data_IF_662684057459
#
_entry.id   IF_662684057459
#
_cell.length_a   1.000
_cell.length_b   1.000
_cell.length_c   1.000
_cell.angle_alpha   90.00
_cell.angle_beta   90.00
_cell.angle_gamma   90.00
#
_symmetry.space_group_name_H-M   'P 1'
#
loop_
_entity.id
_entity.type
_entity.pdbx_description
1 polymer ?
#
# COMPACT_ATOMS: atom_id res chain seq x y z
N UNK A 1 -12.72 -4.40 12.57
CA UNK A 1 -13.39 -5.92 12.33
C UNK A 1 -11.90 -6.83 11.79
N UNK A 2 -11.98 -8.08 12.17
CA UNK A 2 -11.02 -9.15 11.68
C UNK A 2 -11.16 -9.19 9.66
N UNK A 3 -9.64 -8.91 9.20
CA UNK A 3 -9.79 -8.91 7.66
C UNK A 3 -9.41 -10.55 7.76
N UNK A 4 -10.61 -11.13 7.04
CA UNK A 4 -10.36 -13.00 6.13
C UNK A 4 -9.09 -12.55 5.30
N UNK A 5 -8.12 -13.17 5.56
CA UNK A 5 -7.23 -13.14 4.24
C UNK A 5 -7.55 -14.04 3.06
N UNK A 6 -8.93 -15.15 3.43
CA UNK A 6 -9.24 -15.15 2.29
C UNK A 6 -10.04 -14.36 1.31
N UNK A 7 -10.91 -13.42 1.90
CA UNK A 7 -11.44 -12.21 1.24
C UNK A 7 -10.40 -12.17 -0.16
N UNK A 8 -9.40 -11.46 1.26
CA UNK A 8 -8.44 -10.73 -0.07
C UNK A 8 -8.17 -11.36 -1.07
N UNK A 9 -7.66 -12.20 -1.05
CA UNK A 9 -7.54 -13.47 -2.20
C UNK A 9 -8.41 -13.54 -2.98
N UNK A 10 -9.57 -14.17 -2.17
CA UNK A 10 -10.93 -14.18 -3.59
C UNK A 10 -10.98 -13.14 -3.87
N UNK A 11 -10.81 -12.09 -3.85
CA UNK A 11 -11.11 -10.52 -4.88
C UNK A 11 -9.75 -9.92 -5.66
N UNK A 12 -8.85 -10.71 -5.50
CA UNK A 12 -7.63 -10.92 -6.07
C UNK A 12 -7.51 -11.85 -7.92
N UNK A 13 -8.49 -12.45 -7.64
CA UNK A 13 -8.32 -13.89 -8.71
C UNK A 13 -7.72 -14.58 -8.80
N UNK A 14 -8.02 -15.75 -9.37
CA UNK A 14 -7.31 -17.31 -9.37
C UNK A 14 -5.72 -17.18 -9.82
N UNK A 15 -5.98 -15.97 -11.22
CA UNK A 15 -4.44 -15.68 -11.88
C UNK A 15 -3.34 -14.75 -11.06
N UNK A 16 -4.48 -13.79 -9.73
CA UNK A 16 -2.77 -13.05 -9.16
C UNK A 16 -2.88 -13.73 -8.09
N UNK A 17 -3.63 -14.79 -7.26
CA UNK A 17 -3.30 -15.74 -6.67
C UNK A 17 -1.99 -16.90 -6.61
N UNK A 18 -2.39 -17.10 -8.08
CA UNK A 18 -1.21 -18.04 -8.52
C UNK A 18 0.19 -17.79 -8.48
N UNK A 19 -0.02 -15.80 -9.14
CA UNK A 19 1.46 -15.15 -8.93
C UNK A 19 1.85 -14.82 -7.46
N UNK A 20 1.09 -14.68 -6.73
CA UNK A 20 1.86 -14.72 -5.64
C UNK A 20 2.36 -15.71 -4.93
N UNK A 21 1.63 -16.84 -5.13
CA UNK A 21 2.01 -18.02 -4.96
C UNK A 21 3.71 -18.60 -5.94
N UNK A 22 3.68 -18.42 -7.12
CA UNK A 22 4.87 -18.88 -7.91
C UNK A 22 6.00 -17.90 -7.34
N UNK A 23 5.92 -16.46 -6.41
CA UNK A 23 6.54 -15.58 -6.12
C UNK A 23 7.02 -16.51 -4.36
N UNK A 24 6.54 -16.61 -4.32
CA UNK A 24 6.74 -17.69 -2.81
C UNK A 24 8.01 -18.65 -2.49
N UNK A 25 7.94 -19.18 -3.65
CA UNK A 25 9.29 -19.75 -3.98
C UNK A 25 10.72 -19.25 -4.42
N UNK A 26 9.87 -17.90 -5.42
CA UNK A 26 11.53 -17.43 -5.70
C UNK A 26 11.78 -16.65 -4.05
N UNK A 27 10.55 -15.53 -3.26
CA UNK A 27 11.49 -15.56 -1.45
C UNK A 27 12.09 -16.54 -1.12
N UNK A 28 11.64 -17.58 -0.99
CA UNK A 28 12.09 -18.47 -0.06
C UNK A 28 13.36 -18.95 -0.91
N UNK A 29 14.15 -18.88 -1.86
CA UNK A 29 15.40 -18.97 -2.54
C UNK A 29 16.25 -17.71 -1.91
N UNK A 30 15.48 -16.35 -2.00
CA UNK A 30 16.07 -15.14 -1.62
C UNK A 30 16.23 -14.97 -0.36
N UNK A 31 15.52 -15.50 0.52
CA UNK A 31 15.83 -15.01 2.12
C UNK A 31 17.10 -15.86 2.38
N UNK A 32 17.20 -17.10 1.75
CA UNK A 32 18.48 -17.72 2.25
C UNK A 32 20.15 -16.62 2.34
N UNK A 33 19.81 -15.79 1.60
CA UNK A 33 20.79 -14.98 1.46
C UNK A 33 20.99 -13.67 2.37
N UNK A 34 21.95 -13.73 3.09
CA UNK A 34 22.45 -12.66 4.24
C UNK A 34 21.78 -11.09 4.52
N UNK A 35 21.89 -10.68 3.26
CA UNK A 35 21.83 -9.12 2.77
C UNK A 35 20.81 -8.61 2.37
N UNK A 36 19.15 -8.79 1.64
CA UNK A 36 18.94 -8.06 0.99
C UNK A 36 17.41 -7.82 1.98
N UNK A 37 16.96 -6.74 1.47
CA UNK A 37 15.81 -5.81 2.15
C UNK A 37 15.30 -5.90 1.37
N UNK A 38 14.46 -6.96 1.87
CA UNK A 38 13.33 -7.63 0.83
C UNK A 38 11.92 -7.17 0.80
N UNK A 39 10.99 -6.41 0.42
CA UNK A 39 9.72 -6.32 0.92
C UNK A 39 8.84 -7.75 0.21
N UNK A 40 9.07 -8.58 1.32
CA UNK A 40 8.13 -9.92 1.27
C UNK A 40 7.13 -10.61 1.57
N UNK A 41 6.12 -10.91 1.27
CA UNK A 41 4.87 -11.20 1.61
C UNK A 41 4.52 -12.35 2.36
N UNK A 42 5.31 -12.25 3.25
CA UNK A 42 4.93 -14.15 4.29
C UNK A 42 5.27 -13.72 5.54
N UNK A 43 4.12 -14.07 5.82
CA UNK A 43 4.06 -14.14 7.65
C UNK A 43 4.67 -15.56 8.51
N UNK A 44 4.83 -16.81 7.59
CA UNK A 44 6.01 -17.23 8.13
C UNK A 44 7.23 -17.21 7.99
N UNK A 45 7.92 -16.43 6.75
CA UNK A 45 9.12 -16.26 6.78
C UNK A 45 9.34 -15.11 8.21
N UNK A 46 8.80 -14.50 8.47
CA UNK A 46 8.83 -13.09 9.40
C UNK A 46 8.57 -13.77 10.98
N UNK A 47 8.46 -15.42 11.13
CA UNK A 47 8.66 -15.57 12.33
C UNK A 47 10.10 -16.86 12.23
N UNK A 48 10.37 -17.02 11.05
CA UNK A 48 11.73 -17.50 10.79
C UNK A 48 12.84 -16.34 11.52
N UNK A 49 12.73 -15.09 10.75
CA UNK A 49 13.83 -14.33 11.63
C UNK A 49 13.37 -14.10 13.26
N UNK A 50 12.16 -14.52 13.87
CA UNK A 50 11.93 -14.19 15.10
C UNK A 50 12.87 -14.71 15.97
N UNK A 51 13.55 -15.69 15.81
CA UNK A 51 14.83 -16.77 16.80
C UNK A 51 16.02 -16.30 16.48
N UNK A 52 16.45 -14.97 15.02
CA UNK A 52 17.57 -14.88 15.31
C UNK A 52 18.45 -13.89 16.76
N UNK A 53 19.86 -13.96 17.28
CA UNK A 53 20.44 -12.95 18.05
C UNK A 53 20.54 -11.62 17.64
N UNK A 54 20.37 -11.67 16.00
CA UNK A 54 20.14 -10.18 15.84
C UNK A 54 18.63 -9.55 15.42
N UNK A 55 19.25 -8.26 16.12
CA UNK A 55 17.82 -6.85 15.74
C UNK A 55 17.11 -7.56 13.64
N UNK A 56 16.43 -7.97 13.78
CA UNK A 56 15.59 -8.37 12.46
C UNK A 56 15.15 -6.57 11.90
N UNK A 57 15.73 -6.86 10.50
CA UNK A 57 15.22 -5.33 9.84
C UNK A 57 13.69 -5.18 10.03
N UNK A 58 13.65 -4.09 10.06
CA UNK A 58 11.87 -3.97 9.81
C UNK A 58 11.77 -3.91 8.34
N UNK A 59 10.59 -4.69 7.67
CA UNK A 59 9.83 -4.64 6.56
C UNK A 59 8.75 -3.43 6.36
N UNK A 60 9.27 -2.42 5.32
CA UNK A 60 8.34 -1.03 5.54
C UNK A 60 7.68 -1.68 3.81
N UNK A 61 6.34 -1.82 4.33
CA UNK A 61 5.70 -1.48 2.77
C UNK A 61 5.28 -0.68 1.98
N UNK A 62 6.20 -0.29 1.48
CA UNK A 62 5.86 1.22 0.36
C UNK A 62 4.70 1.26 -0.19
N UNK A 63 4.18 2.27 0.02
CA UNK A 63 3.22 2.64 -0.87
C UNK A 63 2.15 1.79 -0.45
N UNK A 64 1.81 1.10 0.35
CA UNK A 64 1.29 -0.04 0.56
C UNK A 64 1.67 -1.27 -0.60
N UNK A 65 0.92 -2.08 -0.75
CA UNK A 65 1.32 -3.31 -1.13
C UNK A 65 1.02 -3.23 -2.70
N UNK A 66 1.89 -2.00 -3.34
CA UNK A 66 1.49 -1.12 -4.43
C UNK A 66 1.82 -2.27 -5.76
N UNK A 67 2.98 -3.43 -5.55
CA UNK A 67 2.88 -4.27 -6.23
C UNK A 67 0.97 -5.19 -6.60
N UNK A 68 0.47 -5.18 -6.10
CA UNK A 68 -0.91 -6.06 -6.01
C UNK A 68 -2.17 -4.82 -6.33
N UNK A 69 -2.12 -3.87 -5.53
CA UNK A 69 -2.88 -2.91 -5.81
C UNK A 69 -2.50 -1.60 -6.19
N UNK A 70 -3.48 -0.59 -6.24
CA UNK A 70 -3.17 1.08 -6.90
C UNK A 70 -1.90 1.41 -5.76
N UNK A 71 -1.09 1.93 -5.89
CA UNK A 71 -0.49 2.81 -4.59
C UNK A 71 -0.85 3.70 -4.18
N UNK A 72 -0.80 3.88 -2.36
CA UNK A 72 -1.20 5.26 -1.78
C UNK A 72 -3.02 4.99 -1.29
N UNK A 73 -3.75 4.03 -1.62
CA UNK A 73 -4.65 3.55 -1.21
C UNK A 73 -4.74 2.80 -0.56
N UNK A 74 -6.40 2.99 0.06
CA UNK A 74 -7.07 2.21 0.98
C UNK A 74 -7.19 0.60 1.11
N UNK A 75 -7.11 -0.24 -0.76
CA UNK A 75 -6.91 -1.04 -0.66
C UNK A 75 -5.46 -2.02 -0.92
N UNK A 76 -4.66 -0.90 -0.87
CA UNK A 76 -3.10 -1.08 -1.03
C UNK A 76 -2.76 -1.27 0.16
N UNK A 77 -3.30 -0.69 1.37
CA UNK A 77 -2.99 -1.14 2.79
C UNK A 77 -3.99 -1.91 3.66
N UNK A 78 -5.10 -2.65 2.74
CA UNK A 78 -5.36 -3.18 3.18
C UNK A 78 -4.81 -4.53 2.89
N UNK A 79 -4.28 -4.94 1.48
CA UNK A 79 -3.48 -5.78 1.23
C UNK A 79 -2.36 -5.91 1.91
N UNK A 80 -1.21 -4.67 2.31
CA UNK A 80 -0.57 -4.41 3.28
C UNK A 80 -1.15 -5.62 4.53
N UNK A 81 -2.16 -5.22 4.94
CA UNK A 81 -2.57 -5.61 6.41
C UNK A 81 -2.86 -7.10 6.45
N UNK A 82 -3.88 -7.55 5.77
CA UNK A 82 -4.18 -8.78 5.05
C UNK A 82 -3.17 -9.87 4.62
N UNK A 83 -1.41 -9.59 4.16
CA UNK A 83 -0.36 -9.93 4.01
C UNK A 83 0.65 -10.02 5.33
N UNK A 84 0.03 -9.37 6.17
CA UNK A 84 0.87 -9.97 7.82
C UNK A 84 1.75 -8.65 7.76
N UNK A 85 1.70 -7.66 7.10
CA UNK A 85 2.94 -6.26 7.25
C UNK A 85 2.44 -5.33 8.72
N UNK A 86 3.40 -5.30 9.61
CA UNK A 86 3.36 -4.18 10.39
C UNK A 86 3.46 -2.72 10.30
N UNK A 87 4.48 -2.46 8.76
CA UNK A 87 4.49 -1.20 8.99
C UNK A 87 4.11 -0.64 7.39
N UNK A 88 3.56 0.38 7.03
CA UNK A 88 3.28 0.95 5.96
C UNK A 88 3.64 2.35 5.67
N UNK A 89 4.34 2.64 4.73
CA UNK A 89 4.48 4.01 4.33
C UNK A 89 3.90 4.64 3.52
N UNK A 90 3.30 5.71 3.24
CA UNK A 90 2.97 6.39 2.62
C UNK A 90 3.09 7.87 2.15
N UNK A 91 2.72 8.41 1.15
CA UNK A 91 3.55 9.67 0.73
C UNK A 91 2.08 10.50 0.76
N UNK A 92 2.25 11.76 1.33
CA UNK A 92 1.37 13.25 1.88
C UNK A 92 1.51 14.11 0.90
N UNK A 93 0.55 14.54 0.16
CA UNK A 93 0.50 15.82 -0.59
C UNK A 93 -0.43 17.08 0.17
N UNK A 94 -0.63 18.32 -0.01
CA UNK A 94 -1.44 19.17 0.76
C UNK A 94 -2.71 19.56 -0.75
N UNK A 95 -3.07 19.79 -0.71
CA UNK A 95 -4.51 20.57 -1.67
C UNK A 95 -4.57 21.93 -1.51
N UNK A 96 -5.19 22.51 -2.83
CA UNK A 96 -5.42 24.37 -2.73
C UNK A 96 -5.68 24.90 -1.18
N UNK A 97 -6.49 23.78 -1.02
CA UNK A 97 -7.94 24.17 0.56
C UNK A 97 -7.12 23.10 1.93
N UNK A 98 -5.82 22.62 1.69
CA UNK A 98 -5.02 22.74 2.89
C UNK A 98 -5.47 21.18 3.23
N UNK A 99 -6.37 20.48 2.92
CA UNK A 99 -6.35 19.36 3.10
C UNK A 99 -4.90 18.12 2.36
N UNK A 100 -5.01 17.68 3.84
CA UNK A 100 -4.01 16.55 3.53
C UNK A 100 -4.34 14.83 2.80
N UNK A 101 -4.29 14.97 1.70
CA UNK A 101 -4.05 13.85 0.69
C UNK A 101 -2.91 12.57 0.72
N UNK A 102 -3.36 11.41 0.42
CA UNK A 102 -2.00 10.29 0.31
C UNK A 102 -2.00 10.13 -0.85
N UNK A 103 -0.96 10.77 -1.57
CA UNK A 103 -0.56 10.53 -2.93
C UNK A 103 0.61 10.75 -3.04
N UNK A 104 1.59 9.97 -4.43
CA UNK A 104 2.89 10.50 -4.56
C UNK A 104 3.85 11.72 -5.15
N UNK A 105 2.69 11.40 -6.43
CA UNK A 105 3.04 12.82 -7.51
C UNK A 105 2.69 13.97 -7.15
N UNK A 106 3.27 15.13 -7.60
CA UNK A 106 2.95 16.58 -7.35
C UNK A 106 1.56 16.94 -8.44
N UNK A 107 1.25 16.05 -9.48
CA UNK A 107 0.02 16.13 -10.33
C UNK A 107 -0.90 14.58 -10.10
N UNK A 108 -2.07 14.63 -10.41
CA UNK A 108 -3.12 13.75 -10.57
C UNK A 108 -2.76 12.75 -11.71
N UNK A 109 -2.04 13.20 -12.46
CA UNK A 109 -2.08 12.29 -13.66
C UNK A 109 -1.90 11.08 -14.06
N UNK A 110 -1.20 10.36 -13.80
CA UNK A 110 -0.51 9.09 -13.35
C UNK A 110 -1.50 8.00 -12.47
N UNK A 111 -1.92 8.60 -11.48
CA UNK A 111 -2.63 7.38 -10.47
C UNK A 111 -3.84 7.91 -10.63
N UNK A 112 -4.46 8.46 -11.48
CA UNK A 112 -6.11 8.74 -11.31
C UNK A 112 -5.96 8.88 -12.43
N UNK A 113 -7.73 9.33 -12.78
CA UNK A 113 -8.19 9.67 -14.10
C UNK A 113 -8.59 11.56 -14.13
N UNK A 114 -7.96 11.98 -12.97
CA UNK A 114 -7.48 13.39 -13.38
C UNK A 114 -6.53 13.82 -14.07
N UNK A 115 -6.41 15.24 -14.12
CA UNK A 115 -5.50 15.97 -14.46
C UNK A 115 -4.83 17.31 -14.11
N UNK A 116 -3.48 17.55 -13.71
CA UNK A 116 -3.29 18.78 -12.74
C UNK A 116 -2.95 18.62 -11.41
N UNK A 117 -2.01 19.82 -11.09
CA UNK A 117 -1.16 19.62 -10.08
C UNK A 117 -2.58 19.54 -8.95
N UNK A 118 -2.19 18.23 -7.66
CA UNK A 118 -2.82 18.45 -6.25
C UNK A 118 -2.94 20.00 -5.87
N UNK A 119 -1.55 20.81 -5.57
CA UNK A 119 -1.58 21.66 -4.70
C UNK A 119 -3.09 23.18 -5.42
N UNK A 120 -3.13 22.87 -6.83
CA UNK A 120 -4.17 23.90 -7.71
C UNK A 120 -5.82 23.14 -7.07
N UNK A 121 -5.52 22.24 -6.83
CA UNK A 121 -7.09 21.11 -6.86
C UNK A 121 -7.83 21.63 -5.16
N UNK A 122 -9.15 21.90 -5.18
CA UNK A 122 -9.82 21.55 -3.60
C UNK A 122 -10.31 20.11 -3.59
N UNK A 123 -9.96 19.64 -2.09
CA UNK A 123 -10.30 18.32 -1.95
C UNK A 123 -11.55 17.52 -2.83
N UNK A 124 -12.57 18.82 -2.59
CA UNK A 124 -14.27 18.41 -3.14
C UNK A 124 -13.77 17.79 -4.65
N UNK A 125 -13.27 18.27 -5.18
CA UNK A 125 -12.30 17.60 -6.31
C UNK A 125 -11.71 16.54 -6.56
N UNK A 126 -10.56 16.53 -5.95
CA UNK A 126 -9.90 15.24 -5.88
C UNK A 126 -10.41 13.92 -5.60
N UNK A 127 -11.55 13.90 -4.38
CA UNK A 127 -12.18 12.80 -3.84
C UNK A 127 -13.41 12.33 -4.68
N UNK A 128 -13.38 13.09 -5.77
CA UNK A 128 -14.09 12.24 -7.08
C UNK A 128 -13.28 11.47 -8.04
N UNK A 129 -11.70 11.37 -8.09
CA UNK A 129 -11.13 10.78 -8.90
C UNK A 129 -11.36 9.77 -8.55
N UNK A 130 -11.12 8.75 -9.56
CA UNK A 130 -10.68 7.48 -9.64
C UNK A 130 -9.43 7.01 -9.62
N UNK A 131 -8.76 6.77 -8.75
CA UNK A 131 -7.25 6.47 -8.06
C UNK A 131 -6.88 4.77 -8.45
N UNK A 132 -7.80 4.01 -8.83
CA UNK A 132 -8.05 2.62 -9.19
C UNK A 132 -7.76 1.90 -10.49
N UNK A 133 -8.40 2.61 -11.14
CA UNK A 133 -8.42 1.93 -13.01
C UNK A 133 -7.18 1.87 -13.80
N UNK A 134 -6.67 2.60 -13.01
CA UNK A 134 -5.02 3.23 -13.67
C UNK A 134 -4.14 1.57 -13.33
N UNK A 135 -4.31 0.83 -12.31
CA UNK A 135 -3.53 -0.17 -12.39
C UNK A 135 -4.51 -2.03 -12.84
N UNK A 136 -5.57 -1.84 -12.02
CA UNK A 136 -6.37 -2.75 -12.79
C UNK A 136 -7.95 -2.50 -12.88
N UNK A 137 -8.57 -2.76 -13.65
CA UNK A 137 -10.03 -2.61 -13.70
C UNK A 137 -10.81 -2.68 -12.52
N UNK A 138 -10.60 -3.70 -12.01
CA UNK A 138 -10.91 -4.27 -10.41
C UNK A 138 -10.74 -3.05 -9.38
N UNK A 139 -10.08 -2.76 -8.96
CA UNK A 139 -10.12 -1.42 -8.62
C UNK A 139 -10.65 -0.19 -8.68
N UNK A 140 -11.57 0.50 -10.07
CA UNK A 140 -12.47 0.92 -10.30
C UNK A 140 -13.10 1.28 -9.06
N UNK A 141 -13.14 2.85 -9.28
CA UNK A 141 -13.89 3.97 -8.04
C UNK A 141 -13.11 3.95 -7.58
N UNK A 142 -11.74 3.09 -6.49
CA UNK A 142 -10.93 3.79 -5.46
C UNK A 142 -10.58 4.73 -5.54
N UNK A 143 -10.86 5.84 -4.42
CA UNK A 143 -11.13 6.90 -3.85
C UNK A 143 -9.53 7.68 -4.19
N UNK A 144 -8.81 8.60 -4.04
CA UNK A 144 -7.71 8.99 -3.58
C UNK A 144 -7.84 9.46 -1.75
N UNK A 145 -7.61 8.85 -1.08
CA UNK A 145 -7.66 8.90 0.26
C UNK A 145 -7.30 10.21 1.18
N UNK A 146 -8.12 10.98 2.28
CA UNK A 146 -6.92 11.90 2.94
C UNK A 146 -5.90 11.45 4.04
N UNK A 147 -5.59 11.71 4.31
CA UNK A 147 -4.53 11.43 5.45
C UNK A 147 -5.08 10.59 6.71
N UNK A 148 -6.38 11.22 7.23
CA UNK A 148 -7.41 11.24 8.17
C UNK A 148 -7.54 10.33 8.56
N UNK A 149 -8.05 9.53 6.97
CA UNK A 149 -8.63 8.49 6.65
C UNK A 149 -8.26 7.03 6.80
N UNK A 150 -6.89 7.44 6.17
CA UNK A 150 -5.60 6.36 6.05
C UNK A 150 -6.01 6.12 7.81
N UNK A 151 -4.87 7.02 8.49
CA UNK A 151 -5.23 7.18 10.05
C UNK A 151 -6.02 6.27 10.98
N UNK A 152 -6.99 6.63 10.71
CA UNK A 152 -8.56 5.84 11.07
C UNK A 152 -8.30 4.86 10.91
N UNK A 153 -7.87 4.27 9.80
CA UNK A 153 -8.30 2.72 8.97
C UNK A 153 -7.46 2.05 9.75
N UNK A 154 -6.12 2.18 9.96
CA UNK A 154 -4.74 1.39 10.00
C UNK A 154 -4.51 1.59 11.58
N UNK A 155 -5.52 2.65 12.22
CA UNK A 155 -5.60 2.36 13.95
C UNK A 155 -5.68 1.24 14.65
N UNK A 156 -4.18 0.71 14.90
CA UNK A 156 -4.07 -0.23 15.98
C UNK A 156 -3.66 -1.71 14.96
N UNK A 157 -3.41 -1.54 13.69
CA UNK A 157 -3.12 -3.01 12.88
C UNK A 157 -1.38 -2.33 12.22
N UNK A 158 -1.06 -1.33 11.97
CA UNK A 158 0.12 -0.82 11.13
C UNK A 158 0.53 0.21 12.35
N UNK A 159 1.94 0.63 12.17
CA UNK A 159 2.63 1.26 12.19
C UNK A 159 2.52 2.35 10.79
N UNK A 160 2.75 3.69 10.48
CA UNK A 160 2.89 4.43 9.58
C UNK A 160 3.50 5.25 9.32
N UNK A 161 5.01 5.44 8.28
CA UNK A 161 5.62 6.02 7.59
C UNK A 161 4.94 6.94 6.67
N UNK A 162 5.08 8.02 7.22
CA UNK A 162 4.51 9.74 6.78
C UNK A 162 5.99 10.25 5.93
N UNK A 163 5.75 9.68 4.58
CA UNK A 163 6.48 11.04 3.48
C UNK A 163 5.87 11.94 3.11
N UNK A 164 6.50 13.29 3.96
CA UNK A 164 5.51 14.53 3.36
C UNK A 164 6.30 15.19 2.34
N UNK A 165 5.48 15.32 1.16
CA UNK A 165 5.85 15.73 0.12
C UNK A 165 6.03 17.33 -0.28
N UNK A 166 6.80 17.96 -0.79
CA UNK A 166 6.86 19.45 -0.91
C UNK A 166 5.07 20.05 -1.23
N UNK A 167 4.71 21.24 -0.80
CA UNK A 167 3.39 21.72 -1.23
C UNK A 167 3.28 22.38 -2.32
#
# INVERSE_FOLDING_TARGET
MKYDQRMVLEKLGSEKVLWLEKRKEVLEDVFQLPFLGIGGNQPELLKTFSNSKHPHPKIVCHRGAKTFAPENTLSAIDLAIGLGFNIVEIDVRQTKDGVPVVLHDSSANRTTNGRGAIKKMNYADICKLDAGSWFDPFFAGEPVPRLEDVLAHVKGCLEVYIEIKEA
#
